data_IF_535373046400
#
_entry.id   IF_535373046400
#
_cell.length_a   1.000
_cell.length_b   1.000
_cell.length_c   1.000
_cell.angle_alpha   90.00
_cell.angle_beta   90.00
_cell.angle_gamma   90.00
#
_symmetry.space_group_name_H-M   'P 1'
#
loop_
_entity.id
_entity.type
_entity.pdbx_description
1 polymer ?
#
# COMPACT_ATOMS: atom_id res chain seq x y z
N UNK A 1 -26.90 32.94 -10.32
CA UNK A 1 -26.96 31.66 -10.05
C UNK A 1 -25.82 30.99 -11.31
N UNK A 2 -25.13 31.62 -12.21
CA UNK A 2 -24.26 30.71 -12.76
C UNK A 2 -22.68 30.88 -11.97
N UNK A 3 -22.50 32.00 -11.37
CA UNK A 3 -21.40 32.01 -10.71
C UNK A 3 -20.79 31.28 -9.97
N UNK A 4 -22.19 31.05 -8.98
CA UNK A 4 -22.26 30.30 -8.10
C UNK A 4 -21.71 29.18 -8.12
N UNK A 5 -22.57 27.87 -9.10
CA UNK A 5 -22.32 26.60 -9.86
C UNK A 5 -20.93 26.91 -10.05
N UNK A 6 -20.70 27.74 -10.86
CA UNK A 6 -19.33 27.64 -11.69
C UNK A 6 -18.16 27.40 -10.34
N UNK A 7 -18.29 27.98 -9.13
CA UNK A 7 -17.43 28.36 -7.87
C UNK A 7 -17.35 27.18 -7.30
N UNK A 8 -18.49 26.33 -6.85
CA UNK A 8 -19.30 25.23 -6.23
C UNK A 8 -18.33 23.70 -7.30
N UNK A 9 -18.52 23.84 -8.69
CA UNK A 9 -17.63 22.72 -9.58
C UNK A 9 -16.23 23.15 -9.11
N UNK A 10 -15.48 24.47 -9.01
CA UNK A 10 -14.00 24.48 -9.00
C UNK A 10 -13.86 24.20 -7.58
N UNK A 11 -14.46 24.14 -6.67
CA UNK A 11 -13.91 23.51 -5.03
C UNK A 11 -14.15 22.18 -5.73
N UNK A 12 -15.67 21.62 -5.86
CA UNK A 12 -15.35 20.13 -5.60
C UNK A 12 -14.07 19.56 -6.55
N UNK A 13 -14.09 20.12 -7.53
CA UNK A 13 -12.95 19.42 -8.32
C UNK A 13 -11.24 19.62 -7.63
N UNK A 14 -11.39 20.31 -6.96
CA UNK A 14 -10.02 20.72 -6.04
C UNK A 14 -9.96 19.43 -5.15
N UNK A 15 -11.21 19.38 -4.15
CA UNK A 15 -11.40 18.12 -3.59
C UNK A 15 -11.33 16.91 -3.93
N UNK A 16 -11.76 16.57 -5.13
CA UNK A 16 -11.37 15.54 -5.56
C UNK A 16 -9.90 14.71 -6.39
N UNK A 17 -9.47 16.25 -6.72
CA UNK A 17 -7.99 16.21 -6.80
C UNK A 17 -6.89 16.22 -5.81
N UNK A 18 -7.65 16.15 -4.26
CA UNK A 18 -6.57 16.23 -2.99
C UNK A 18 -7.20 14.78 -2.52
N UNK A 19 -8.38 14.35 -2.71
CA UNK A 19 -8.88 12.71 -2.42
C UNK A 19 -7.90 11.61 -3.03
N UNK A 20 -7.88 11.70 -4.45
CA UNK A 20 -6.68 10.90 -5.39
C UNK A 20 -5.30 11.67 -4.98
N UNK A 21 -4.85 11.91 -4.38
CA UNK A 21 -3.43 12.00 -4.26
C UNK A 21 -3.53 11.11 -2.88
N UNK A 22 -4.69 11.22 -2.11
CA UNK A 22 -4.12 10.52 -0.61
C UNK A 22 -5.22 9.27 -0.52
N UNK A 23 -5.70 8.97 -1.33
CA UNK A 23 -6.64 7.57 -1.38
C UNK A 23 -5.95 6.58 -2.39
N UNK A 24 -5.47 7.11 -3.60
CA UNK A 24 -5.02 6.48 -4.54
C UNK A 24 -3.90 5.55 -3.82
N UNK A 25 -3.18 6.10 -3.52
CA UNK A 25 -1.47 5.50 -2.62
C UNK A 25 -2.33 4.40 -1.42
N UNK A 26 -3.04 4.81 -0.71
CA UNK A 26 -3.62 3.43 0.20
C UNK A 26 -3.85 3.09 -0.14
N UNK A 27 -4.89 2.92 -1.94
CA UNK A 27 -5.50 1.85 -2.46
C UNK A 27 -4.19 0.95 -2.59
N UNK A 28 -2.94 1.55 -3.32
CA UNK A 28 -1.70 0.45 -3.79
C UNK A 28 -1.14 -0.11 -3.08
N UNK A 29 -1.10 0.39 -1.58
CA UNK A 29 -0.69 -0.38 -0.48
C UNK A 29 -1.46 -1.35 0.36
N UNK A 30 -2.38 -0.70 0.31
CA UNK A 30 -3.47 -1.97 0.49
C UNK A 30 -3.49 -3.49 -0.22
N UNK A 31 -3.30 -3.19 -1.72
CA UNK A 31 -3.67 -3.96 -2.85
C UNK A 31 -2.27 -4.64 -2.61
N UNK A 32 -1.01 -4.22 -2.70
CA UNK A 32 0.56 -4.93 -2.56
C UNK A 32 0.40 -5.85 -1.06
N UNK A 33 -0.30 -5.67 0.13
CA UNK A 33 -0.44 -5.85 1.58
C UNK A 33 -1.10 -7.31 1.30
N UNK A 34 -2.66 -7.31 0.61
CA UNK A 34 -3.54 -8.62 0.05
C UNK A 34 -2.00 -9.35 -0.58
N UNK A 35 -1.87 -9.21 -1.62
CA UNK A 35 -1.09 -9.90 -2.97
C UNK A 35 0.40 -10.68 -1.93
N UNK A 36 0.57 -9.78 -0.67
CA UNK A 36 1.24 -10.86 0.06
C UNK A 36 0.80 -11.45 1.12
N UNK A 37 -0.33 -11.98 1.03
CA UNK A 37 -1.19 -12.78 1.91
C UNK A 37 -1.30 -14.08 0.89
N UNK A 38 -1.11 -13.71 -0.21
CA UNK A 38 -1.34 -15.11 -1.23
C UNK A 38 -0.19 -15.96 -1.14
N UNK A 39 0.31 -17.33 -0.21
CA UNK A 39 1.41 -17.72 -1.18
C UNK A 39 1.74 -18.32 -2.06
N UNK A 40 3.17 -17.68 -2.56
CA UNK A 40 3.51 -18.10 -3.94
C UNK A 40 4.14 -19.79 -3.46
N UNK A 41 3.67 -20.55 -4.01
CA UNK A 41 3.80 -22.10 -3.07
C UNK A 41 5.29 -22.18 -3.40
N UNK A 42 6.13 -22.18 -2.91
CA UNK A 42 7.39 -22.27 -3.01
C UNK A 42 7.86 -22.85 -1.70
N UNK A 43 7.99 -24.09 -1.10
CA UNK A 43 8.51 -24.56 -0.02
C UNK A 43 8.14 -24.68 1.27
N UNK A 44 8.40 -26.44 2.03
CA UNK A 44 7.81 -26.90 2.68
C UNK A 44 7.23 -26.32 4.44
N UNK A 45 6.91 -25.27 4.12
CA UNK A 45 6.05 -24.11 5.22
C UNK A 45 4.72 -23.71 4.69
N UNK A 46 3.85 -24.20 4.37
CA UNK A 46 2.93 -23.82 3.31
C UNK A 46 1.86 -22.90 4.45
N UNK A 47 2.12 -22.62 5.24
CA UNK A 47 1.32 -22.21 6.39
C UNK A 47 1.75 -20.72 6.95
N UNK A 48 3.70 -20.19 6.47
CA UNK A 48 4.15 -19.45 7.06
C UNK A 48 3.42 -17.91 6.64
N UNK A 49 3.32 -17.02 7.11
CA UNK A 49 2.39 -15.62 6.45
C UNK A 49 3.84 -14.62 6.60
N UNK A 50 4.45 -14.29 5.32
CA UNK A 50 4.92 -12.75 5.90
C UNK A 50 4.68 -11.57 4.86
N UNK A 51 4.10 -10.52 5.40
CA UNK A 51 3.55 -9.43 5.08
C UNK A 51 4.33 -7.91 5.05
N UNK A 52 3.97 -7.57 3.75
CA UNK A 52 5.49 -6.69 3.11
C UNK A 52 6.02 -6.09 2.17
N UNK A 53 6.23 -5.13 1.51
CA UNK A 53 7.02 -4.95 0.11
C UNK A 53 7.22 -3.82 0.23
N UNK A 54 8.84 -2.93 0.52
CA UNK A 54 9.80 -4.27 0.13
C UNK A 54 10.24 -4.26 1.43
N UNK A 55 9.87 -4.22 2.68
CA UNK A 55 10.05 -4.49 4.08
C UNK A 55 9.59 -5.11 4.65
N UNK A 56 9.28 -6.63 5.30
CA UNK A 56 8.47 -7.19 5.83
C UNK A 56 8.35 -6.73 7.46
N UNK A 57 6.77 -6.13 7.31
CA UNK A 57 6.21 -5.79 8.77
C UNK A 57 5.28 -6.85 9.51
N UNK A 58 5.55 -7.65 8.94
CA UNK A 58 4.22 -8.71 9.58
C UNK A 58 5.10 -10.04 9.37
N UNK A 59 5.43 -11.03 10.20
CA UNK A 59 5.59 -12.31 10.15
C UNK A 59 5.15 -13.15 10.88
N UNK A 60 4.24 -14.14 10.57
CA UNK A 60 3.45 -15.64 11.27
C UNK A 60 4.52 -16.69 10.91
N UNK A 61 5.37 -16.98 11.65
CA UNK A 61 5.78 -18.33 11.48
C UNK A 61 5.52 -19.32 12.47
N UNK A 62 5.31 -20.48 11.81
CA UNK A 62 5.04 -21.90 12.62
C UNK A 62 6.28 -22.26 13.15
N UNK A 63 6.46 -22.42 14.53
CA UNK A 63 7.75 -23.05 15.01
C UNK A 63 7.41 -25.01 15.47
N UNK A 64 8.39 -25.97 15.09
CA UNK A 64 8.20 -26.84 15.67
C UNK A 64 7.54 -27.49 14.83
N UNK A 65 8.01 -28.85 14.76
CA UNK A 65 7.21 -30.94 14.09
C UNK A 65 6.04 -30.36 14.45
N UNK A 66 4.90 -30.32 14.01
CA UNK A 66 3.07 -30.23 13.83
C UNK A 66 3.01 -29.08 14.25
N UNK A 67 3.56 -28.16 14.04
CA UNK A 67 2.90 -26.31 14.04
C UNK A 67 2.38 -26.12 15.83
N UNK A 68 3.16 -26.44 16.39
CA UNK A 68 2.98 -26.54 18.05
C UNK A 68 3.33 -24.92 18.92
N UNK A 69 3.88 -24.11 18.29
CA UNK A 69 4.20 -23.01 18.24
C UNK A 69 3.70 -21.82 17.32
N UNK A 70 3.55 -20.82 17.76
CA UNK A 70 3.50 -19.66 16.82
C UNK A 70 4.28 -18.15 17.13
N UNK A 71 5.24 -18.11 16.37
CA UNK A 71 5.93 -16.84 16.24
C UNK A 71 5.52 -15.77 15.49
N UNK A 72 4.90 -14.37 16.63
CA UNK A 72 4.39 -13.42 15.37
C UNK A 72 4.98 -12.19 16.00
N UNK A 73 5.85 -11.42 14.68
CA UNK A 73 6.09 -10.28 15.08
C UNK A 73 5.47 -9.21 13.91
N UNK A 74 5.50 -8.22 15.02
CA UNK A 74 5.15 -7.06 14.51
C UNK A 74 6.36 -5.83 14.15
N UNK A 75 6.20 -5.52 12.88
CA UNK A 75 7.27 -4.30 12.71
C UNK A 75 7.14 -2.73 12.47
N UNK A 76 6.29 -2.07 13.40
CA UNK A 76 6.36 -0.73 12.99
C UNK A 76 6.81 -0.06 12.37
N UNK A 77 7.93 0.07 12.67
CA UNK A 77 9.32 0.78 11.56
C UNK A 77 8.92 0.44 10.25
N UNK A 78 9.13 -0.83 10.11
CA UNK A 78 9.11 -1.66 8.56
C UNK A 78 7.72 -1.15 7.63
N UNK A 79 6.57 -1.18 8.71
CA UNK A 79 5.39 -0.51 8.01
C UNK A 79 5.31 1.08 7.44
N UNK A 80 5.67 2.05 8.38
CA UNK A 80 5.94 3.06 8.41
C UNK A 80 6.81 3.39 6.81
N UNK A 81 7.90 2.64 6.56
CA UNK A 81 8.88 2.20 5.40
C UNK A 81 8.45 1.74 4.46
N UNK A 82 7.28 1.21 4.69
CA UNK A 82 6.81 0.70 3.20
C UNK A 82 5.47 1.78 3.09
N UNK A 83 4.36 2.13 3.54
CA UNK A 83 4.05 3.48 3.47
C UNK A 83 4.23 4.67 2.96
N UNK A 84 6.00 5.14 3.07
CA UNK A 84 6.21 5.82 2.64
C UNK A 84 6.99 5.87 1.14
N UNK A 85 7.37 3.88 1.20
CA UNK A 85 7.85 4.19 -0.58
C UNK A 85 6.56 3.86 -1.28
N UNK A 86 5.53 3.68 -1.36
CA UNK A 86 4.39 3.82 -2.09
C UNK A 86 4.08 4.83 -2.07
N UNK A 87 4.04 5.83 -1.35
CA UNK A 87 3.86 7.11 -1.14
C UNK A 87 5.08 7.39 -2.74
N UNK A 88 5.92 7.39 -1.97
CA UNK A 88 7.06 7.93 -3.14
C UNK A 88 7.42 7.83 -4.41
N UNK A 89 6.95 6.47 -4.83
CA UNK A 89 6.51 5.75 -6.32
C UNK A 89 5.47 6.08 -6.91
N UNK A 90 4.33 6.26 -6.34
CA UNK A 90 3.41 7.05 -6.54
C UNK A 90 3.36 8.65 -6.92
N UNK A 91 4.39 9.56 -6.30
CA UNK A 91 4.59 10.58 -6.54
C UNK A 91 5.43 10.92 -7.62
N UNK A 92 6.35 10.32 -7.79
CA UNK A 92 7.33 9.81 -9.03
C UNK A 92 6.72 9.65 -10.61
N UNK A 93 5.89 8.42 -10.60
CA UNK A 93 4.70 8.53 -11.46
C UNK A 93 3.87 9.45 -11.73
N UNK A 94 3.45 9.75 -10.99
CA UNK A 94 2.45 11.73 -11.35
C UNK A 94 3.89 12.53 -12.52
N UNK A 95 4.90 13.00 -11.39
CA UNK A 95 5.76 13.60 -12.20
C UNK A 95 6.87 13.36 -13.50
N UNK A 96 6.57 11.96 -13.57
CA UNK A 96 6.81 11.56 -14.95
C UNK A 96 6.12 11.09 -16.20
N UNK A 97 4.33 10.79 -15.42
CA UNK A 97 3.52 11.08 -16.05
C UNK A 97 3.38 12.29 -17.00
N UNK A 98 3.14 13.91 -16.26
CA UNK A 98 3.33 15.07 -16.67
C UNK A 98 4.16 15.44 -17.80
N UNK A 99 5.39 14.96 -17.25
CA UNK A 99 6.70 15.11 -18.03
C UNK A 99 6.64 14.32 -19.23
N UNK A 100 5.61 13.28 -19.57
CA UNK A 100 5.26 12.53 -20.84
C UNK A 100 3.80 13.43 -21.53
N UNK A 101 3.42 14.26 -21.11
CA UNK A 101 2.16 14.53 -21.51
C UNK A 101 2.69 15.72 -21.86
N UNK A 102 3.63 16.32 -21.97
CA UNK A 102 3.80 17.58 -21.89
C UNK A 102 4.73 17.89 -23.51
#
# INVERSE_FOLDING_TARGET
MYALYKRTEGKLKQILRLSYKIVFPILIFSSISLFSFFPFPKQARVYDIHIGFPFTYYQYDYVGENCLGINRLWNNSHLFWNILFVYLLYFIGIVVQKNFNK
#
